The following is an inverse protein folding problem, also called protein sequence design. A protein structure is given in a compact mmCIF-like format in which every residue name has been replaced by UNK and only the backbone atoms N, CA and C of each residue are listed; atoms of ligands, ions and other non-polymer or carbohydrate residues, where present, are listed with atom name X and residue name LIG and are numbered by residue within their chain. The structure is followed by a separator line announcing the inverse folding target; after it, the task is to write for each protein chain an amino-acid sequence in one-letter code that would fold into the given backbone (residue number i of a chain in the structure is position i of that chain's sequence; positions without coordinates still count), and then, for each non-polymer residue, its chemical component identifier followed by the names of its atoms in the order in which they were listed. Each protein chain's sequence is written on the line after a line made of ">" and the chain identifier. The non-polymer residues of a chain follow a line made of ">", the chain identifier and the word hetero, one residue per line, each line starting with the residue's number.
data_IF_082860351875
#
_entry.id   IF_082860351875
#
_cell.length_a   1.000
_cell.length_b   1.000
_cell.length_c   1.000
_cell.angle_alpha   90.00
_cell.angle_beta   90.00
_cell.angle_gamma   90.00
#
_symmetry.space_group_name_H-M   'P 1'
#
loop_
_entity.id
_entity.type
_entity.pdbx_description
1 polymer ?
#
# COMPACT_ATOMS: atom_id res chain seq x y z
N UNK A 1 21.21 -24.99 -3.16
CA UNK A 1 20.59 -24.04 -4.58
C UNK A 1 19.51 -23.00 -4.06
N UNK A 2 19.44 -21.57 -4.06
CA UNK A 2 18.69 -20.61 -4.06
C UNK A 2 17.58 -21.11 -5.29
N UNK A 3 16.26 -20.27 -5.07
CA UNK A 3 15.83 -20.54 -5.96
C UNK A 3 15.59 -20.29 -7.87
N UNK A 4 16.46 -18.72 -7.35
CA UNK A 4 17.01 -17.67 -8.56
C UNK A 4 18.12 -18.35 -9.55
N UNK A 5 18.67 -19.79 -8.67
CA UNK A 5 19.86 -20.43 -9.62
C UNK A 5 19.28 -21.75 -10.42
N UNK A 6 17.59 -21.91 -10.33
CA UNK A 6 17.28 -22.67 -10.44
C UNK A 6 16.15 -22.28 -11.85
N UNK A 7 16.07 -22.12 -12.39
CA UNK A 7 15.56 -21.14 -13.91
C UNK A 7 13.80 -21.99 -14.18
N UNK A 8 13.99 -23.17 -14.06
CA UNK A 8 12.68 -23.89 -14.16
C UNK A 8 11.75 -23.29 -12.69
N UNK A 9 11.92 -23.51 -12.05
CA UNK A 9 11.81 -22.80 -10.47
C UNK A 9 11.00 -21.94 -10.06
N UNK A 10 12.34 -20.52 -10.80
CA UNK A 10 11.93 -19.52 -10.59
C UNK A 10 10.95 -18.96 -11.20
N UNK A 11 10.98 -19.44 -12.75
CA UNK A 11 9.71 -19.35 -13.77
C UNK A 11 8.22 -19.78 -13.32
N UNK A 12 8.46 -20.47 -12.76
CA UNK A 12 7.10 -21.11 -11.84
C UNK A 12 6.94 -20.44 -10.89
N UNK A 13 7.77 -20.08 -10.27
CA UNK A 13 7.10 -18.71 -8.99
C UNK A 13 7.00 -17.67 -9.56
N UNK A 14 7.76 -17.09 -10.34
CA UNK A 14 7.28 -15.78 -10.58
C UNK A 14 5.50 -15.44 -11.69
N UNK A 15 5.25 -16.60 -12.35
CA UNK A 15 4.24 -16.95 -12.55
C UNK A 15 3.08 -17.00 -11.29
N UNK A 16 3.46 -17.80 -10.40
CA UNK A 16 2.98 -17.90 -9.26
C UNK A 16 2.44 -16.84 -8.47
N UNK A 17 3.31 -15.63 -8.52
CA UNK A 17 3.51 -14.36 -7.82
C UNK A 17 2.68 -13.56 -9.17
N UNK A 18 2.87 -13.46 -9.78
CA UNK A 18 1.74 -12.79 -10.85
C UNK A 18 0.39 -13.41 -10.72
N UNK A 19 0.16 -14.50 -11.03
CA UNK A 19 -1.62 -15.11 -10.42
C UNK A 19 -2.16 -15.14 -9.12
N UNK A 20 -1.14 -14.85 -8.15
CA UNK A 20 -1.41 -14.04 -6.60
C UNK A 20 -2.34 -12.81 -6.62
N UNK A 21 -1.37 -11.64 -7.16
CA UNK A 21 -1.70 -10.15 -7.94
C UNK A 21 -3.16 -10.66 -8.46
N UNK A 22 -2.71 -11.47 -9.37
CA UNK A 22 -4.22 -10.82 -10.18
C UNK A 22 -5.80 -11.64 -9.44
N UNK A 23 -5.54 -12.55 -8.92
CA UNK A 23 -6.19 -13.14 -7.84
C UNK A 23 -7.16 -11.89 -6.96
N UNK A 24 -5.58 -11.37 -5.85
CA UNK A 24 -5.99 -10.40 -5.10
C UNK A 24 -6.78 -8.86 -5.55
N UNK A 25 -6.53 -8.32 -7.23
CA UNK A 25 -7.24 -7.27 -7.37
C UNK A 25 -8.65 -7.94 -8.06
N UNK A 26 -8.77 -9.15 -8.52
CA UNK A 26 -10.13 -9.90 -8.77
C UNK A 26 -11.00 -9.60 -7.91
N UNK A 27 -10.62 -10.32 -6.48
CA UNK A 27 -11.42 -10.41 -5.34
C UNK A 27 -11.94 -8.81 -4.85
N UNK A 28 -11.21 -8.03 -5.00
CA UNK A 28 -11.41 -6.57 -5.05
C UNK A 28 -12.44 -5.06 -6.27
N UNK A 29 -12.52 -6.28 -7.20
CA UNK A 29 -13.29 -5.08 -8.04
C UNK A 29 -14.49 -4.44 -7.70
N UNK A 30 -15.11 -5.05 -6.77
CA UNK A 30 -16.23 -4.23 -6.28
C UNK A 30 -16.23 -4.33 -4.47
N UNK A 31 -14.42 -4.12 -3.79
CA UNK A 31 -14.69 -4.08 -2.58
C UNK A 31 -15.77 -3.40 -1.98
N UNK A 32 -15.95 -1.92 -2.12
CA UNK A 32 -17.09 -1.31 -1.44
C UNK A 32 -18.58 -1.59 -1.69
N UNK A 33 -18.87 -2.39 -2.31
CA UNK A 33 -19.92 -3.36 -2.24
C UNK A 33 -20.26 -4.98 -1.47
N UNK A 34 -19.27 -4.88 -1.25
CA UNK A 34 -19.07 -6.60 -1.06
C UNK A 34 -19.95 -6.15 0.63
N UNK A 35 -20.69 -7.15 0.91
CA UNK A 35 -21.03 -7.99 2.47
C UNK A 35 -19.79 -8.15 3.69
N UNK A 36 -20.40 -7.98 4.59
CA UNK A 36 -19.04 -7.76 5.66
C UNK A 36 -18.77 -9.49 5.72
N UNK A 37 -19.43 -10.44 5.15
CA UNK A 37 -19.06 -11.77 5.28
C UNK A 37 -18.09 -12.07 3.78
N UNK A 38 -18.54 -10.90 2.54
CA UNK A 38 -17.55 -10.71 1.68
C UNK A 38 -15.87 -10.26 2.07
N UNK A 39 -16.10 -8.95 2.68
CA UNK A 39 -14.51 -8.60 3.43
C UNK A 39 -14.10 -9.54 3.88
N UNK A 40 -14.91 -10.52 4.98
CA UNK A 40 -13.95 -11.20 5.85
C UNK A 40 -13.65 -12.84 5.05
N UNK A 41 -14.26 -12.77 3.87
CA UNK A 41 -13.35 -13.61 2.94
C UNK A 41 -12.38 -13.78 2.38
N UNK A 42 -12.35 -12.26 1.87
CA UNK A 42 -11.06 -11.30 1.01
C UNK A 42 -9.82 -11.35 2.22
N UNK A 43 -10.26 -10.71 3.67
CA UNK A 43 -9.25 -10.62 4.66
C UNK A 43 -8.56 -12.30 5.03
N UNK A 44 -9.75 -13.07 4.84
CA UNK A 44 -8.91 -14.57 4.84
C UNK A 44 -7.83 -15.17 3.94
N UNK A 45 -7.86 -14.75 2.67
CA UNK A 45 -7.67 -14.81 1.15
C UNK A 45 -6.17 -14.34 1.21
N UNK A 46 -6.12 -12.77 1.74
CA UNK A 46 -4.85 -12.01 2.05
C UNK A 46 -4.54 -12.76 2.91
N UNK A 47 -4.41 -13.74 3.95
CA UNK A 47 -3.70 -14.40 4.50
C UNK A 47 -3.01 -15.06 4.06
N UNK A 48 -3.99 -15.85 3.58
CA UNK A 48 -3.29 -16.74 2.92
C UNK A 48 -2.26 -16.50 1.55
N UNK A 49 -2.71 -15.53 0.78
CA UNK A 49 -1.60 -15.15 -0.59
C UNK A 49 -0.56 -14.56 0.04
N UNK A 50 -0.61 -13.61 1.52
CA UNK A 50 0.87 -13.50 2.29
C UNK A 50 2.06 -14.40 2.76
N UNK A 51 1.05 -15.26 3.43
CA UNK A 51 2.03 -15.92 3.72
C UNK A 51 2.83 -17.13 2.76
N UNK A 52 2.12 -17.07 1.09
CA UNK A 52 2.49 -18.05 0.33
C UNK A 52 3.53 -16.75 -0.48
N UNK A 53 3.21 -15.77 -0.49
CA UNK A 53 4.06 -14.82 -1.19
C UNK A 53 5.52 -15.02 -0.24
N UNK A 54 5.69 -15.15 0.96
CA UNK A 54 6.67 -15.34 2.24
C UNK A 54 7.28 -16.60 1.87
N UNK A 55 6.53 -17.43 1.68
CA UNK A 55 7.01 -18.85 1.38
C UNK A 55 8.19 -18.73 0.19
N UNK A 56 7.45 -18.08 -1.01
CA UNK A 56 8.34 -18.01 -1.99
C UNK A 56 9.42 -17.15 -2.16
N UNK A 57 9.56 -15.61 -1.28
CA UNK A 57 10.36 -15.10 -1.03
C UNK A 57 11.89 -16.01 -0.29
N UNK A 58 11.01 -16.94 0.65
CA UNK A 58 12.06 -17.43 1.97
C UNK A 58 12.91 -18.70 0.80
N UNK A 59 12.50 -18.83 -0.41
CA UNK A 59 12.91 -19.77 -1.41
C UNK A 59 14.03 -18.88 -2.20
N UNK A 60 14.04 -17.54 -2.13
CA UNK A 60 15.07 -16.95 -3.00
C UNK A 60 14.92 -16.65 -4.17
N UNK A 61 13.36 -16.97 -4.82
CA UNK A 61 12.85 -16.52 -5.99
C UNK A 61 12.82 -15.35 -7.18
N UNK A 62 12.79 -14.08 -6.24
CA UNK A 62 12.37 -13.05 -6.30
C UNK A 62 13.38 -12.31 -7.43
N UNK A 63 13.14 -12.06 -8.94
CA UNK A 63 14.37 -11.59 -9.82
C UNK A 63 13.86 -10.65 -10.37
N UNK A 64 12.70 -10.63 -10.89
CA UNK A 64 12.31 -8.98 -11.68
C UNK A 64 11.67 -8.32 -10.97
N UNK A 65 11.54 -7.29 -11.51
CA UNK A 65 10.61 -6.00 -11.22
C UNK A 65 8.96 -6.05 -10.91
N UNK A 66 8.42 -7.39 -11.95
CA UNK A 66 7.35 -7.86 -11.93
C UNK A 66 6.66 -8.80 -10.57
N UNK A 67 8.06 -9.70 -10.21
CA UNK A 67 8.23 -10.48 -9.12
C UNK A 67 7.87 -8.93 -7.56
N UNK A 68 8.61 -8.68 -7.33
CA UNK A 68 8.83 -7.40 -6.57
C UNK A 68 7.10 -6.55 -6.60
N UNK A 69 6.99 -6.06 -7.66
CA UNK A 69 5.71 -5.53 -7.18
C UNK A 69 4.36 -6.19 -6.95
N UNK A 70 4.61 -7.49 -7.34
CA UNK A 70 3.37 -8.51 -6.77
C UNK A 70 3.42 -8.46 -5.73
N UNK A 71 4.34 -9.21 -5.30
CA UNK A 71 4.79 -9.22 -3.67
C UNK A 71 4.64 -8.02 -2.92
N UNK A 72 4.92 -6.87 -3.32
CA UNK A 72 4.93 -5.60 -2.58
C UNK A 72 2.90 -5.42 -2.77
N UNK A 73 2.64 -5.43 -3.51
CA UNK A 73 1.23 -5.27 -3.75
C UNK A 73 0.21 -6.27 -2.49
N UNK A 74 0.18 -7.59 -2.52
CA UNK A 74 0.14 -8.51 -1.59
C UNK A 74 0.19 -7.83 -0.19
N UNK A 75 1.29 -7.90 0.32
CA UNK A 75 1.57 -6.88 1.16
C UNK A 75 1.59 -5.42 1.81
N UNK A 76 0.65 -4.77 0.76
CA UNK A 76 0.35 -3.38 0.90
C UNK A 76 -1.05 -3.65 2.01
N UNK A 77 -1.87 -5.33 1.29
CA UNK A 77 -2.91 -5.72 2.06
C UNK A 77 -2.88 -6.44 3.35
N UNK A 78 -1.41 -6.24 3.81
CA UNK A 78 -1.35 -6.49 5.94
C UNK A 78 -2.26 -6.12 6.37
N UNK A 79 -1.65 -6.15 7.61
CA UNK A 79 -2.84 -5.70 8.63
C UNK A 79 -1.56 -4.98 9.98
N UNK A 80 -0.42 -5.43 9.62
CA UNK A 80 0.94 -4.91 10.49
C UNK A 80 1.96 -4.09 10.34
N UNK A 81 2.31 -3.44 10.70
CA UNK A 81 3.57 -2.21 10.02
C UNK A 81 4.28 -3.11 9.47
N UNK A 82 4.74 -4.17 9.49
CA UNK A 82 6.15 -4.80 9.17
C UNK A 82 5.53 -5.24 7.98
N UNK A 83 4.46 -5.79 7.37
CA UNK A 83 4.00 -5.89 6.02
C UNK A 83 4.13 -4.92 5.11
N UNK A 84 3.69 -3.87 5.93
CA UNK A 84 3.77 -2.56 4.92
C UNK A 84 5.28 -1.25 4.68
N UNK A 85 5.65 -2.35 5.92
CA UNK A 85 6.84 -1.51 5.52
C UNK A 85 7.75 -2.28 4.52
N UNK A 86 7.90 -3.60 4.64
CA UNK A 86 7.53 -5.06 3.42
C UNK A 86 7.75 -4.23 1.98
N UNK A 87 6.24 -4.25 1.85
CA UNK A 87 5.33 -3.74 0.41
C UNK A 87 6.68 -2.42 0.34
N UNK A 88 6.95 -1.09 0.87
CA UNK A 88 7.95 -0.21 0.80
C UNK A 88 9.46 -0.34 0.11
N UNK A 89 9.80 -1.96 0.55
CA UNK A 89 10.82 -2.57 0.16
C UNK A 89 10.62 -2.63 -1.15
N UNK A 90 9.75 -3.65 -1.12
CA UNK A 90 9.63 -4.50 -2.42
C UNK A 90 9.49 -3.28 -3.59
N UNK A 91 7.95 -2.98 -3.24
CA UNK A 91 8.05 -1.38 -4.26
C UNK A 91 9.36 -0.34 -4.58
N UNK A 92 10.35 -0.47 -4.28
CA UNK A 92 11.55 0.40 -4.13
C UNK A 92 12.65 -0.49 -5.04
N UNK A 93 12.61 -1.91 -4.66
CA UNK A 93 13.23 -2.49 -5.83
C UNK A 93 12.82 -2.77 -6.89
N UNK A 94 11.70 -2.83 -6.86
CA UNK A 94 11.12 -3.15 -8.46
C UNK A 94 11.22 -1.78 -9.20
N UNK A 95 11.16 -0.48 -8.55
CA UNK A 95 11.69 0.84 -9.27
C UNK A 95 12.94 1.00 -9.56
N UNK A 96 14.04 0.20 -8.84
CA UNK A 96 15.33 0.12 -9.06
C UNK A 96 15.32 -0.65 -9.89
N UNK A 97 14.87 -1.68 -10.65
CA UNK A 97 14.66 -3.13 -11.72
C UNK A 97 14.06 -2.11 -12.58
N UNK A 98 13.84 -0.80 -12.98
CA UNK A 98 13.11 -0.49 -13.76
C UNK A 98 11.47 -0.06 -14.00
N UNK A 99 10.99 -0.59 -12.74
CA UNK A 99 9.19 -0.26 -12.79
C UNK A 99 8.97 0.46 -11.97
N UNK A 100 9.49 1.99 -13.06
CA UNK A 100 8.92 3.52 -12.12
C UNK A 100 7.49 3.42 -11.67
N UNK A 101 6.40 3.03 -11.99
CA UNK A 101 5.22 3.08 -11.77
C UNK A 101 5.09 2.52 -10.62
N UNK A 102 5.85 1.53 -9.80
CA UNK A 102 6.17 1.65 -8.27
C UNK A 102 6.15 2.54 -7.33
N UNK A 103 6.81 4.00 -7.72
CA UNK A 103 6.92 4.76 -6.93
C UNK A 103 5.88 5.22 -6.25
N UNK A 104 4.35 5.20 -6.93
CA UNK A 104 3.21 4.68 -6.13
C UNK A 104 2.65 4.22 -5.15
N UNK A 105 3.45 2.27 -5.40
CA UNK A 105 3.24 1.41 -4.56
C UNK A 105 3.99 1.50 -3.20
N UNK A 106 5.31 2.31 -3.60
CA UNK A 106 6.28 3.11 -2.55
C UNK A 106 5.44 4.25 -1.51
N UNK A 107 5.07 4.84 -2.48
CA UNK A 107 4.24 5.94 -1.15
C UNK A 107 3.14 5.40 -0.86
N UNK A 108 2.28 4.48 -1.55
CA UNK A 108 1.07 3.94 -0.08
C UNK A 108 1.41 3.51 0.65
N UNK A 109 3.09 2.22 0.67
CA UNK A 109 3.30 1.43 1.43
C UNK A 109 4.05 2.05 2.97
N UNK A 110 4.57 3.23 2.67
CA UNK A 110 5.20 4.09 3.27
C UNK A 110 4.51 4.94 4.37
N UNK A 111 3.45 5.45 3.68
CA UNK A 111 2.46 6.47 4.30
C UNK A 111 1.31 4.85 5.32
N UNK A 112 1.07 4.15 5.15
CA UNK A 112 0.42 3.32 5.78
C UNK A 112 1.11 2.53 6.97
N UNK A 113 2.72 2.13 6.74
CA UNK A 113 3.57 2.44 7.93
C UNK A 113 3.45 3.06 8.41
N UNK A 114 3.76 4.33 8.56
CA UNK A 114 3.85 5.67 9.43
C UNK A 114 2.86 5.78 10.21
N UNK A 115 1.43 5.94 9.44
CA UNK A 115 0.27 5.89 10.39
C UNK A 115 0.24 4.60 11.12
N UNK A 116 0.42 3.26 10.72
CA UNK A 116 0.24 2.36 11.45
C UNK A 116 0.83 2.36 12.96
N UNK A 117 1.98 3.37 12.71
CA UNK A 117 3.06 2.99 14.13
C UNK A 117 2.50 4.54 14.77
N UNK A 118 2.22 5.55 14.57
CA UNK A 118 1.50 6.52 14.69
C UNK A 118 1.85 8.02 14.28
N UNK A 119 2.59 7.74 13.24
CA UNK A 119 3.40 9.13 12.71
C UNK A 119 2.70 9.63 11.32
N UNK A 120 2.59 10.60 11.48
CA UNK A 120 2.08 11.32 10.10
C UNK A 120 2.76 10.67 8.70
N UNK A 121 1.79 11.01 7.54
CA UNK A 121 2.17 10.48 6.56
C UNK A 121 2.84 11.32 5.87
N UNK A 122 3.60 10.86 4.57
CA UNK A 122 4.44 12.30 3.86
C UNK A 122 3.72 11.83 2.58
N UNK A 123 2.94 11.63 2.15
CA UNK A 123 2.30 11.40 0.56
C UNK A 123 0.57 11.87 0.58
N UNK A 124 0.10 12.14 2.32
CA UNK A 124 -1.13 11.98 2.48
C UNK A 124 -1.88 10.76 2.12
N UNK A 125 -1.43 9.59 2.09
CA UNK A 125 -2.46 8.69 0.98
C UNK A 125 -3.59 7.86 1.59
N UNK A 126 -3.28 7.85 2.85
CA UNK A 126 -4.67 7.28 3.88
C UNK A 126 -5.45 8.11 4.59
N UNK A 127 -6.27 7.63 4.90
CA UNK A 127 -7.86 7.71 5.02
C UNK A 127 -8.02 6.70 6.28
N UNK A 128 -8.98 7.80 7.34
CA UNK A 128 -9.32 6.65 7.91
C UNK A 128 -10.83 7.15 8.42
N UNK A 129 -11.93 6.31 8.50
CA UNK A 129 -13.18 6.32 9.04
C UNK A 129 -13.57 6.87 10.47
N UNK A 130 -14.09 8.16 10.77
CA UNK A 130 -14.12 8.93 11.84
C UNK A 130 -15.87 8.19 12.00
N UNK A 131 -15.25 7.24 13.76
CA UNK A 131 -16.33 6.77 14.20
C UNK A 131 -17.61 7.80 14.73
N UNK A 132 -19.07 7.63 14.37
CA UNK A 132 -20.36 8.14 15.06
C UNK A 132 -20.21 9.76 14.28
N UNK A 133 -19.81 9.82 12.71
CA UNK A 133 -19.74 10.45 12.22
C UNK A 133 -20.49 10.15 10.72
N UNK A 134 -21.97 9.06 10.98
CA UNK A 134 -22.05 8.30 9.67
C UNK A 134 -21.24 7.94 8.08
N UNK A 135 -19.88 7.21 8.91
CA UNK A 135 -19.07 6.56 8.16
C UNK A 135 -18.14 7.61 7.09
N UNK A 136 -17.58 8.86 7.36
CA UNK A 136 -17.36 9.57 6.91
C UNK A 136 -15.84 9.45 7.15
N UNK A 137 -14.80 9.72 5.97
CA UNK A 137 -13.86 9.72 6.06
C UNK A 137 -12.46 10.90 5.99
N UNK A 138 -11.61 11.02 6.50
CA UNK A 138 -11.06 12.42 7.28
C UNK A 138 -9.52 11.19 6.48
N UNK A 139 -8.52 12.38 6.39
CA UNK A 139 -7.00 12.09 5.64
C UNK A 139 -6.57 12.11 6.74
N UNK A 140 -5.52 11.11 6.75
CA UNK A 140 -4.55 10.86 8.08
C UNK A 140 -4.08 11.90 7.77
N UNK A 141 -2.91 12.57 8.99
CA UNK A 141 -2.37 13.50 9.34
C UNK A 141 -1.13 13.68 8.37
N UNK A 142 -0.59 14.86 7.42
CA UNK A 142 0.28 14.76 6.76
C UNK A 142 1.31 15.96 7.26
N UNK A 143 2.92 15.40 7.34
CA UNK A 143 3.49 15.93 7.27
C UNK A 143 3.96 17.67 6.43
N UNK A 144 4.17 18.57 6.58
CA UNK A 144 3.72 19.74 6.12
C UNK A 144 5.05 19.59 5.09
N UNK A 145 5.85 19.64 5.58
CA UNK A 145 7.44 20.15 5.00
C UNK A 145 7.94 19.38 3.67
N UNK A 146 7.10 18.67 2.95
CA UNK A 146 7.25 17.68 1.79
C UNK A 146 6.58 18.41 1.12
N UNK A 147 7.93 18.53 0.01
CA UNK A 147 7.34 19.56 -1.20
C UNK A 147 6.57 19.13 -2.18
N UNK A 148 5.52 19.80 -2.42
CA UNK A 148 3.98 19.45 -3.18
C UNK A 148 4.79 18.51 -4.67
N UNK A 149 5.78 18.71 -4.95
CA UNK A 149 5.97 18.11 -6.39
C UNK A 149 6.38 16.50 -5.90
N UNK A 150 6.88 16.56 -4.57
CA UNK A 150 7.33 15.34 -4.53
C UNK A 150 6.16 14.55 -4.07
N UNK A 151 5.39 15.73 -3.94
CA UNK A 151 4.02 14.41 -3.14
C UNK A 151 3.38 14.03 -4.39
N UNK A 152 3.20 14.99 -6.03
CA UNK A 152 2.40 14.53 -6.96
C UNK A 152 3.52 13.40 -7.91
N UNK A 153 4.83 13.36 -7.36
CA UNK A 153 5.66 12.48 -8.44
C UNK A 153 5.57 10.90 -7.84
N UNK A 154 5.59 10.78 -6.66
CA UNK A 154 5.22 9.73 -5.60
C UNK A 154 3.93 9.18 -5.91
N UNK A 155 3.17 10.47 -4.74
CA UNK A 155 2.10 10.06 -4.66
C UNK A 155 1.00 9.87 -5.37
N UNK A 156 0.84 10.06 -7.02
CA UNK A 156 0.45 10.52 -8.12
C UNK A 156 -0.08 11.67 -7.96
N UNK A 157 -1.19 11.64 -6.69
CA UNK A 157 -1.95 13.60 -6.64
C UNK A 157 -1.49 14.22 -5.65
N UNK A 158 -1.46 15.38 -6.37
CA UNK A 158 -1.54 16.45 -5.34
C UNK A 158 -2.26 15.83 -3.91
N UNK A 159 -2.19 17.06 -2.77
CA UNK A 159 -3.31 16.70 -1.58
C UNK A 159 -4.75 17.37 -1.58
N UNK A 160 -4.56 18.50 -2.99
CA UNK A 160 -5.94 18.84 -3.27
C UNK A 160 -6.07 18.47 -4.16
N UNK A 161 -5.88 17.26 -5.02
CA UNK A 161 -6.62 15.97 -6.04
C UNK A 161 -7.00 14.93 -4.55
N UNK A 162 -6.14 14.89 -4.03
CA UNK A 162 -6.39 13.70 -3.44
C UNK A 162 -7.84 13.62 -2.33
N UNK A 163 -7.94 15.17 -1.57
CA UNK A 163 -9.31 15.71 -1.02
C UNK A 163 -10.63 15.83 -1.97
N UNK A 164 -10.43 16.04 -3.28
CA UNK A 164 -11.03 15.61 -4.64
C UNK A 164 -11.45 15.05 -4.73
N UNK A 165 -10.52 13.31 -4.72
CA UNK A 165 -10.91 12.09 -4.88
C UNK A 165 -11.84 11.34 -3.68
N UNK A 166 -11.47 11.87 -2.55
CA UNK A 166 -12.23 11.78 -1.00
C UNK A 166 -13.83 12.02 -1.17
N UNK A 167 -13.42 13.58 -1.80
CA UNK A 167 -14.78 14.09 -1.52
C UNK A 167 -16.16 12.69 -2.81
N UNK A 168 -15.53 13.03 -4.08
CA UNK A 168 -15.68 11.58 -5.13
C UNK A 168 -16.28 10.22 -4.81
N UNK A 169 -15.35 9.86 -4.01
CA UNK A 169 -15.52 8.07 -3.63
C UNK A 169 -15.70 7.88 -1.90
N UNK A 170 -15.17 8.33 -1.26
CA UNK A 170 -14.96 7.92 0.46
C UNK A 170 -15.99 8.36 0.89
N UNK A 171 -16.86 9.88 0.41
CA UNK A 171 -17.43 10.85 1.12
C UNK A 171 -18.74 11.11 0.05
N UNK A 172 -18.99 10.13 -1.07
CA UNK A 172 -19.88 10.23 -1.71
C UNK A 172 -21.02 10.47 -1.52
N UNK A 173 -22.02 11.36 -1.62
CA UNK A 173 -23.11 11.38 -0.87
C UNK A 173 -23.48 11.84 0.71
N UNK A 174 -22.29 11.99 1.35
CA UNK A 174 -22.30 12.48 2.85
C UNK A 174 -21.91 13.69 3.22
N UNK A 175 -22.05 14.55 4.13
CA UNK A 175 -22.38 15.63 4.37
C UNK A 175 -20.43 15.60 5.37
N UNK A 176 -20.04 15.06 4.99
CA UNK A 176 -18.61 15.40 5.47
C UNK A 176 -18.00 16.75 5.45
N UNK A 177 -16.79 17.47 6.25
CA UNK A 177 -15.96 17.61 5.97
C UNK A 177 -14.70 17.28 5.21
N UNK A 178 -14.40 18.19 4.68
CA UNK A 178 -12.65 17.30 3.90
C UNK A 178 -11.75 18.05 5.14
N UNK A 179 -11.47 17.25 5.95
CA UNK A 179 -10.15 18.08 6.82
C UNK A 179 -9.41 16.30 6.72
N UNK A 180 -8.00 17.10 7.80
CA UNK A 180 -7.03 15.76 8.64
C UNK A 180 -7.77 15.49 9.66
N UNK A 181 -7.84 14.25 9.89
CA UNK A 181 -8.27 13.50 10.89
C UNK A 181 -7.92 14.59 12.38
N UNK A 182 -8.45 14.20 12.98
CA UNK A 182 -7.91 14.78 14.75
C UNK A 182 -7.63 14.04 15.63
N UNK A 183 -6.41 13.39 15.47
CA UNK A 183 -5.30 12.73 15.86
C UNK A 183 -4.76 13.12 16.61
N UNK A 184 -3.11 12.89 17.14
CA UNK A 184 -2.46 13.23 17.45
C UNK A 184 -0.78 12.56 17.18
N UNK A 185 -1.00 12.65 15.46
CA UNK A 185 0.25 11.89 14.99
C UNK A 185 1.96 12.40 15.56
N UNK A 186 2.86 11.51 15.64
CA UNK A 186 3.90 12.50 15.71
C UNK A 186 4.56 12.57 14.33
N UNK A 187 5.47 13.52 14.60
CA UNK A 187 6.20 14.04 13.36
C UNK A 187 6.70 12.63 12.51
N UNK A 188 7.58 12.58 11.26
CA UNK A 188 7.40 11.36 10.70
C UNK A 188 9.17 11.80 10.77
N UNK A 189 9.82 10.13 11.29
CA UNK A 189 10.92 10.01 11.75
C UNK A 189 11.69 10.91 10.70
N UNK A 190 13.01 11.74 10.66
CA UNK A 190 13.89 12.02 9.54
C UNK A 190 14.96 11.28 9.82
N UNK A 191 15.64 11.15 8.73
CA UNK A 191 16.47 10.37 8.09
C UNK A 191 16.51 8.86 8.02
N UNK A 192 15.57 8.37 8.46
CA UNK A 192 15.26 6.90 9.21
C UNK A 192 14.42 6.23 7.99
N UNK A 193 14.37 6.73 7.08
CA UNK A 193 13.30 6.38 5.62
C UNK A 193 13.72 6.10 4.22
N UNK A 194 14.36 4.89 4.15
CA UNK A 194 15.33 4.80 2.78
C UNK A 194 14.65 5.78 1.48
N UNK A 195 15.64 5.96 0.76
CA UNK A 195 15.17 6.96 -0.29
C UNK A 195 14.37 8.25 0.02
N UNK A 196 13.66 8.64 0.88
CA UNK A 196 13.19 10.15 1.15
C UNK A 196 14.13 11.04 2.22
N UNK A 197 14.48 12.42 2.25
CA UNK A 197 15.05 13.11 2.55
C UNK A 197 16.03 13.80 2.12
#
# INVERSE_FOLDING_TARGET
>A
MPCWEQPKKQALRSKELQKLEKTDQSDRANYFKLSEKGKIKIALADLKRRQRVGEIFGEGCFKTAADFRAAALIYQHGEIPDHFYQAFVWANRAVQLGDKNQKQMAALAIDRYLVSIGHKQLFSSQAKIIPNKNGCFCMQQSEKRVPGHFIKEYGALSVKERYALYKKSFNQDKNCTLKECSEELKPTPRGTIPGFW
#
